data_IF_329797916663
#
_entry.id   IF_329797916663
#
_cell.length_a   1.000
_cell.length_b   1.000
_cell.length_c   1.000
_cell.angle_alpha   90.00
_cell.angle_beta   90.00
_cell.angle_gamma   90.00
#
_symmetry.space_group_name_H-M   'P 1'
#
loop_
_entity.id
_entity.type
_entity.pdbx_description
1 polymer ?
#
# COMPACT_ATOMS: atom_id res chain seq x y z
N UNK A 1 -13.07 -4.41 -0.76
CA UNK A 1 -12.75 -5.21 -1.63
C UNK A 1 -11.88 -6.25 -1.17
N UNK A 2 -12.18 -7.22 -1.34
CA UNK A 2 -11.94 -8.80 -1.04
C UNK A 2 -10.56 -8.81 -0.96
N UNK A 3 -9.80 -8.19 -1.85
CA UNK A 3 -8.13 -7.95 -2.61
C UNK A 3 -7.63 -7.62 -1.62
N UNK A 4 -7.51 -6.36 -0.62
CA UNK A 4 -6.73 -5.51 -0.09
C UNK A 4 -6.51 -6.52 1.46
N UNK A 5 -7.90 -7.26 1.79
CA UNK A 5 -7.47 -8.40 2.97
C UNK A 5 -6.78 -9.36 2.93
N UNK A 6 -6.50 -9.57 1.57
CA UNK A 6 -4.95 -10.78 1.36
C UNK A 6 -3.84 -9.68 1.15
N UNK A 7 -3.73 -8.95 1.11
CA UNK A 7 -3.02 -7.74 0.57
C UNK A 7 -1.97 -7.71 2.11
N UNK A 8 -2.82 -6.73 3.34
CA UNK A 8 -2.82 -6.48 4.34
C UNK A 8 -2.24 -7.85 5.47
N UNK A 9 -3.07 -9.18 4.93
CA UNK A 9 -2.21 -10.11 5.66
C UNK A 9 -0.61 -10.78 5.05
N UNK A 10 -0.84 -10.66 3.71
CA UNK A 10 0.76 -11.02 2.84
C UNK A 10 1.93 -9.69 3.45
N UNK A 11 1.54 -8.62 3.94
CA UNK A 11 2.27 -7.43 4.47
C UNK A 11 2.51 -7.93 5.84
N UNK A 12 1.74 -8.42 6.55
CA UNK A 12 1.87 -8.89 7.85
C UNK A 12 3.17 -9.85 8.05
N UNK A 13 2.24 -11.35 7.50
CA UNK A 13 2.72 -12.43 7.44
C UNK A 13 4.39 -12.43 6.63
N UNK A 14 4.41 -11.61 6.17
CA UNK A 14 5.84 -11.58 5.55
C UNK A 14 7.13 -11.34 5.90
N UNK A 15 7.26 -11.87 7.15
CA UNK A 15 8.25 -12.05 8.51
C UNK A 15 9.15 -12.83 8.21
N UNK A 16 9.94 -12.96 6.91
CA UNK A 16 10.85 -13.54 6.66
C UNK A 16 11.46 -12.77 6.91
N UNK A 17 12.16 -12.96 7.86
CA UNK A 17 13.44 -12.04 8.97
C UNK A 17 14.97 -12.06 8.29
N UNK A 18 14.91 -12.73 7.35
CA UNK A 18 16.39 -13.27 6.69
C UNK A 18 15.93 -12.32 5.86
N UNK A 19 14.79 -11.54 5.14
CA UNK A 19 14.93 -10.86 4.23
C UNK A 19 15.38 -9.58 4.11
N UNK A 20 15.85 -8.70 3.62
CA UNK A 20 16.21 -7.40 3.17
C UNK A 20 14.71 -6.57 3.18
N UNK A 21 14.51 -5.20 3.72
CA UNK A 21 13.34 -4.87 3.20
C UNK A 21 12.70 -4.81 1.56
N UNK A 22 14.03 -4.85 0.66
CA UNK A 22 13.65 -4.61 -0.56
C UNK A 22 13.81 -5.57 -1.36
N UNK A 23 14.20 -6.77 -0.64
CA UNK A 23 13.92 -8.68 -1.32
C UNK A 23 12.32 -8.95 -1.13
N UNK A 24 11.73 -8.29 0.35
CA UNK A 24 10.49 -8.62 1.11
C UNK A 24 9.78 -7.84 -0.25
N UNK A 25 9.76 -6.54 -0.95
CA UNK A 25 9.06 -5.83 -1.89
C UNK A 25 9.11 -6.61 -2.95
N UNK A 26 10.21 -6.59 -3.16
CA UNK A 26 10.31 -7.58 -4.27
C UNK A 26 9.26 -9.15 -4.74
N UNK A 27 9.50 -9.47 -3.42
CA UNK A 27 8.70 -10.77 -3.43
C UNK A 27 7.67 -10.62 -3.07
N UNK A 28 6.87 -9.54 -2.48
CA UNK A 28 5.57 -9.34 -2.09
C UNK A 28 4.98 -8.71 -3.78
N UNK A 29 5.59 -7.61 -4.34
CA UNK A 29 5.05 -7.39 -5.71
C UNK A 29 5.02 -8.86 -6.44
N UNK A 30 5.62 -9.67 -6.92
CA UNK A 30 5.24 -10.79 -7.25
C UNK A 30 4.50 -12.04 -7.03
N UNK A 31 4.23 -11.93 -5.62
CA UNK A 31 2.95 -12.94 -5.37
C UNK A 31 1.63 -12.12 -5.99
N UNK A 32 1.28 -10.34 -6.21
CA UNK A 32 0.45 -10.01 -6.24
C UNK A 32 0.11 -9.70 -8.06
N UNK A 33 1.55 -10.40 -8.50
CA UNK A 33 1.72 -10.25 -9.89
C UNK A 33 1.55 -9.01 -10.67
N UNK A 34 3.00 -7.98 -9.78
CA UNK A 34 3.22 -6.77 -10.24
C UNK A 34 4.37 -6.70 -10.42
N UNK A 35 4.90 -5.76 -11.26
CA UNK A 35 6.57 -5.64 -11.77
C UNK A 35 6.98 -4.57 -11.03
N UNK A 36 8.30 -5.72 -10.36
CA UNK A 36 8.83 -4.96 -9.36
C UNK A 36 9.79 -3.65 -10.18
N UNK A 37 9.76 -2.94 -10.96
CA UNK A 37 10.30 -2.25 -11.72
C UNK A 37 9.46 -0.83 -12.27
N UNK A 38 7.80 -1.73 -12.84
CA UNK A 38 7.21 -1.01 -13.31
C UNK A 38 5.62 -0.76 -12.63
N UNK A 39 5.61 0.28 -11.92
CA UNK A 39 4.08 0.27 -11.34
C UNK A 39 3.28 0.25 -12.47
N UNK A 40 1.63 -0.22 -12.28
CA UNK A 40 0.55 -0.40 -13.13
C UNK A 40 0.20 0.82 -13.32
N UNK A 41 -1.07 1.20 -14.52
CA UNK A 41 -0.89 2.66 -14.51
C UNK A 41 -2.68 2.61 -14.42
N UNK A 42 -3.25 1.55 -13.49
CA UNK A 42 -4.49 1.61 -12.91
C UNK A 42 -4.14 2.16 -11.58
N UNK A 43 -5.55 2.73 -10.93
CA UNK A 43 -5.07 3.20 -9.58
C UNK A 43 -5.69 1.85 -8.93
N UNK A 44 -6.20 0.73 -8.72
CA UNK A 44 -6.28 -0.26 -8.05
C UNK A 44 -4.91 -0.90 -7.62
N UNK A 45 -3.90 -1.35 -8.66
CA UNK A 45 -2.73 -1.59 -9.21
C UNK A 45 -1.80 -0.35 -8.81
N UNK A 46 -1.66 0.76 -8.95
CA UNK A 46 -0.53 1.79 -7.95
C UNK A 46 -1.33 1.85 -6.68
N UNK A 47 -2.27 2.08 -6.04
CA UNK A 47 -2.72 1.84 -5.01
C UNK A 47 -1.78 0.21 -4.31
N UNK A 48 -2.07 -0.58 -4.59
CA UNK A 48 -1.30 -2.09 -4.11
C UNK A 48 -0.02 -1.64 -4.06
N UNK A 49 0.75 -1.29 -5.16
CA UNK A 49 2.41 -0.80 -5.06
C UNK A 49 2.57 -0.02 -4.12
N UNK A 50 1.82 1.09 -4.11
CA UNK A 50 2.25 2.16 -2.87
C UNK A 50 2.39 1.48 -1.13
N UNK A 51 1.01 0.14 -1.50
CA UNK A 51 1.24 -0.73 -0.06
C UNK A 51 2.19 -1.44 0.25
N UNK A 52 2.70 -1.76 -0.89
CA UNK A 52 3.46 -2.80 -0.58
C UNK A 52 4.83 -2.05 -0.16
N UNK A 53 5.02 -0.91 -1.00
CA UNK A 53 6.78 -0.17 -0.88
C UNK A 53 6.42 0.67 0.05
N UNK A 54 5.62 0.98 0.92
CA UNK A 54 5.87 1.74 2.38
C UNK A 54 5.06 1.24 3.22
N UNK A 55 4.53 0.06 3.18
CA UNK A 55 3.49 -1.04 4.18
C UNK A 55 4.27 -2.32 4.48
N UNK A 56 5.47 -2.29 3.81
CA UNK A 56 6.38 -3.35 4.45
C UNK A 56 7.47 -2.99 5.34
N UNK A 57 7.14 -3.46 6.47
CA UNK A 57 7.79 -3.67 8.17
C UNK A 57 6.79 -2.68 9.11
N UNK A 58 6.09 -1.88 8.47
CA UNK A 58 4.63 -1.09 9.52
C UNK A 58 4.25 -2.56 10.17
N UNK A 59 3.40 -1.97 11.59
CA UNK A 59 3.36 -2.41 12.17
C UNK A 59 1.27 -2.55 11.89
N UNK A 60 0.73 -3.04 12.05
CA UNK A 60 -0.63 -4.00 11.57
C UNK A 60 -1.71 -2.78 11.72
N UNK A 61 -1.65 -2.48 12.83
CA UNK A 61 -2.66 -0.83 13.07
C UNK A 61 -2.15 -0.03 11.90
N UNK A 62 -0.86 0.00 11.74
CA UNK A 62 -0.84 0.83 10.71
C UNK A 62 -1.50 0.65 9.35
N UNK A 63 -1.61 -0.71 9.47
CA UNK A 63 -1.74 -1.24 7.47
C UNK A 63 -3.14 -1.17 7.64
N UNK A 64 -4.26 -1.31 8.88
CA UNK A 64 -5.17 -1.30 8.52
C UNK A 64 -5.80 0.18 8.43
N UNK A 65 -5.15 1.05 8.57
CA UNK A 65 -5.96 2.54 8.43
C UNK A 65 -6.08 2.56 6.81
N UNK A 66 -5.41 1.94 6.16
CA UNK A 66 -5.48 1.78 4.70
C UNK A 66 -6.74 0.99 4.12
N UNK A 67 -7.36 0.45 5.13
CA UNK A 67 -8.47 -0.38 4.52
C UNK A 67 -9.49 0.76 4.38
N UNK A 68 -10.00 2.04 5.40
CA UNK A 68 -10.69 3.01 5.21
C UNK A 68 -11.11 3.64 3.86
N UNK A 69 -12.39 3.39 3.90
CA UNK A 69 -12.70 3.56 1.98
C UNK A 69 -12.56 5.22 1.78
N UNK A 70 -12.73 5.98 2.84
CA UNK A 70 -12.18 7.33 2.96
C UNK A 70 -10.88 7.67 2.70
N UNK A 71 -9.46 6.83 3.39
CA UNK A 71 -8.72 7.01 2.88
C UNK A 71 -8.02 6.66 1.55
N UNK A 72 -8.84 5.30 1.15
CA UNK A 72 -8.83 5.42 -0.59
C UNK A 72 -9.16 6.35 -1.52
N UNK A 73 -10.74 6.99 -0.88
CA UNK A 73 -10.69 8.12 -1.92
C UNK A 73 -9.95 8.82 -1.90
N UNK A 74 -9.38 9.43 -0.27
CA UNK A 74 -8.74 10.44 -0.29
C UNK A 74 -7.23 10.20 -0.88
N UNK A 75 -6.14 9.00 -1.32
CA UNK A 75 -5.60 8.67 -2.17
C UNK A 75 -6.09 8.85 -3.58
N UNK A 76 -7.02 8.11 -4.19
CA UNK A 76 -7.05 8.31 -5.60
C UNK A 76 -7.74 10.19 -5.36
N UNK A 77 -8.27 10.62 -5.23
CA UNK A 77 -8.23 12.38 -5.17
C UNK A 77 -6.88 12.95 -5.65
N UNK A 78 -5.75 12.51 -4.34
CA UNK A 78 -4.64 12.73 -4.16
C UNK A 78 -3.91 12.73 -5.50
N UNK A 79 -3.82 11.29 -6.26
CA UNK A 79 -3.36 10.92 -7.11
C UNK A 79 -3.92 11.71 -8.13
N UNK A 80 -5.25 11.54 -8.72
CA UNK A 80 -5.80 12.13 -9.90
C UNK A 80 -6.10 13.56 -9.86
N UNK A 81 -5.58 14.69 -8.72
CA UNK A 81 -5.20 15.79 -9.13
C UNK A 81 -4.03 16.32 -8.88
N UNK A 82 -2.48 15.22 -8.97
CA UNK A 82 -1.74 15.45 -9.13
C UNK A 82 -1.49 16.62 -7.80
N UNK A 83 -2.20 15.97 -6.39
CA UNK A 83 -1.85 16.91 -4.93
C UNK A 83 -1.59 15.98 -3.63
N UNK A 84 -0.55 15.92 -3.70
CA UNK A 84 0.01 14.64 -2.41
C UNK A 84 -0.16 15.40 -1.25
N UNK A 85 0.33 17.00 -0.82
CA UNK A 85 -0.28 17.92 0.30
C UNK A 85 -2.07 17.50 0.77
N UNK A 86 -2.66 17.56 -0.28
CA UNK A 86 -4.09 16.85 0.03
C UNK A 86 -3.91 15.78 1.25
N UNK A 87 -3.25 14.13 1.31
CA UNK A 87 -2.79 13.62 2.09
C UNK A 87 -2.78 13.69 3.52
N UNK A 88 -1.62 14.94 3.80
CA UNK A 88 -1.38 15.13 4.66
C UNK A 88 -2.30 16.40 5.62
N UNK A 89 -3.03 16.94 4.99
CA UNK A 89 -3.61 17.99 5.78
C UNK A 89 -5.15 16.98 5.91
N UNK A 90 -5.81 16.12 4.86
CA UNK A 90 -6.46 15.11 5.51
C UNK A 90 -6.40 13.92 6.43
N UNK A 91 -5.38 13.66 6.21
CA UNK A 91 -4.65 11.99 7.07
C UNK A 91 -4.73 12.42 8.29
N UNK A 92 -4.32 13.21 8.67
CA UNK A 92 -4.36 13.91 10.02
C UNK A 92 -5.47 13.51 10.83
N UNK A 93 -7.01 13.99 10.40
CA UNK A 93 -8.00 13.32 10.90
C UNK A 93 -8.28 12.05 11.42
N UNK A 94 -7.40 10.90 10.97
CA UNK A 94 -7.21 9.79 11.01
C UNK A 94 -5.84 9.06 12.13
N UNK A 95 -5.38 9.36 12.59
CA UNK A 95 -4.42 9.55 13.64
C UNK A 95 -5.10 9.59 15.55
#
# INVERSE_FOLDING_TARGET
MPMLDNLISLLFDSAKESLSRNERIIWLLKQLNLDPDHPPEDFTGVYQYALVEYGVGKPRPVLEIFRQREIQQLFRSALEKNNPAMLLKKGEAFL
#
